data_IF_135070193691
#
_entry.id   IF_135070193691
#
_cell.length_a   1.000
_cell.length_b   1.000
_cell.length_c   1.000
_cell.angle_alpha   90.00
_cell.angle_beta   90.00
_cell.angle_gamma   90.00
#
_symmetry.space_group_name_H-M   'P 1'
#
loop_
_entity.id
_entity.type
_entity.pdbx_description
1 polymer ?
#
# COMPACT_ATOMS: atom_id res chain seq x y z
N UNK A 1 -23.02 -4.23 33.10
CA UNK A 1 -21.69 -3.55 32.05
C UNK A 1 -20.33 -4.14 32.23
N UNK A 2 -20.13 -5.60 31.41
CA UNK A 2 -19.02 -5.34 31.02
C UNK A 2 -18.35 -4.63 30.20
N UNK A 3 -17.90 -4.25 30.88
CA UNK A 3 -16.16 -3.49 30.03
C UNK A 3 -15.61 -4.55 29.54
N UNK A 4 -15.68 -4.71 28.26
CA UNK A 4 -14.71 -5.84 27.36
C UNK A 4 -13.89 -5.03 27.61
N UNK A 5 -12.72 -5.17 28.09
CA UNK A 5 -11.53 -4.93 28.09
C UNK A 5 -10.98 -5.70 26.94
N UNK A 6 -11.10 -4.84 26.14
CA UNK A 6 -10.69 -4.76 24.63
C UNK A 6 -9.21 -4.39 24.69
N UNK A 7 -8.28 -4.92 24.76
CA UNK A 7 -7.12 -4.28 24.25
C UNK A 7 -6.61 -4.24 22.94
N UNK A 8 -6.66 -2.64 22.92
CA UNK A 8 -6.96 -1.99 21.60
C UNK A 8 -5.44 -2.43 21.35
N UNK A 9 -5.53 -2.89 20.54
CA UNK A 9 -4.35 -3.30 19.38
C UNK A 9 -3.46 -2.26 19.01
N UNK A 10 -4.06 -1.00 18.64
CA UNK A 10 -3.27 0.23 18.21
C UNK A 10 -3.00 0.81 19.82
N UNK A 11 -3.22 1.04 20.84
CA UNK A 11 -2.47 1.12 21.67
C UNK A 11 -1.20 0.53 22.51
N UNK A 12 -1.15 -0.72 21.73
CA UNK A 12 0.12 -1.18 22.32
C UNK A 12 1.02 -1.69 21.56
N UNK A 13 0.91 -1.50 20.16
CA UNK A 13 1.65 -1.70 18.78
C UNK A 13 2.37 -0.78 18.51
N UNK A 14 3.55 -0.76 17.88
CA UNK A 14 4.25 0.63 17.18
C UNK A 14 3.88 0.78 16.06
N UNK A 15 2.89 1.79 15.45
CA UNK A 15 2.68 2.15 14.09
C UNK A 15 3.14 1.35 12.95
N UNK A 16 4.64 1.05 12.96
CA UNK A 16 5.24 0.21 12.14
C UNK A 16 5.00 -1.06 12.12
N UNK A 17 4.65 -1.70 13.17
CA UNK A 17 4.08 -2.97 13.39
C UNK A 17 2.80 -3.02 12.98
N UNK A 18 2.01 -2.36 12.87
CA UNK A 18 0.69 -2.47 12.27
C UNK A 18 0.45 -2.06 10.79
N UNK A 19 1.83 -1.16 10.70
CA UNK A 19 2.41 -0.75 8.97
C UNK A 19 2.86 -2.31 8.52
N UNK A 20 3.46 -3.10 9.22
CA UNK A 20 3.77 -4.04 8.88
C UNK A 20 2.90 -5.71 8.97
N UNK A 21 2.46 -5.48 9.32
CA UNK A 21 0.74 -5.85 9.22
C UNK A 21 -0.14 -5.86 8.08
N UNK A 22 -0.35 -4.79 8.02
CA UNK A 22 -1.36 -4.17 7.19
C UNK A 22 -0.12 -4.72 5.74
N UNK A 23 0.68 -4.29 5.04
CA UNK A 23 1.51 -4.65 4.12
C UNK A 23 1.49 -6.22 3.59
N UNK A 24 0.92 -7.19 4.59
CA UNK A 24 0.64 -8.61 4.54
C UNK A 24 -0.63 -8.68 3.80
N UNK A 25 -1.77 -7.69 3.73
CA UNK A 25 -3.14 -8.10 3.01
C UNK A 25 -3.04 -7.45 2.35
N UNK A 26 -4.01 -7.21 1.41
CA UNK A 26 -4.52 -6.90 0.19
C UNK A 26 -4.85 -5.42 0.41
N UNK A 27 -4.08 -4.48 -0.84
CA UNK A 27 -4.40 -3.03 -1.31
C UNK A 27 -6.15 -2.52 -0.56
N UNK A 28 -7.01 -3.35 -0.90
CA UNK A 28 -8.50 -3.11 -0.62
C UNK A 28 -8.76 -3.48 1.02
N UNK A 29 -7.60 -3.67 1.37
CA UNK A 29 -8.12 -4.12 3.16
C UNK A 29 -7.38 -3.05 3.88
N UNK A 30 -6.49 -2.52 3.74
CA UNK A 30 -5.31 -1.56 3.90
C UNK A 30 -6.17 0.01 3.39
N UNK A 31 -7.02 -0.14 2.66
CA UNK A 31 -7.95 0.98 2.78
C UNK A 31 -9.14 1.05 3.31
N UNK A 32 -9.59 0.00 3.85
CA UNK A 32 -10.33 -0.47 5.32
C UNK A 32 -10.31 -0.56 6.24
N UNK A 33 -9.28 -0.84 6.70
CA UNK A 33 -8.20 -0.35 8.04
C UNK A 33 -8.52 1.04 8.50
N UNK A 34 -7.95 1.81 7.22
CA UNK A 34 -7.88 3.21 7.70
C UNK A 34 -8.76 3.86 8.14
N UNK A 35 -10.39 3.70 7.98
CA UNK A 35 -11.43 4.02 8.26
C UNK A 35 -11.98 3.57 9.50
N UNK A 36 -10.58 2.76 10.21
CA UNK A 36 -11.49 1.98 11.52
C UNK A 36 -10.99 2.86 12.47
N UNK A 37 -9.82 3.35 12.17
CA UNK A 37 -9.24 3.78 13.53
C UNK A 37 -8.17 5.54 13.14
N UNK A 38 -7.72 6.62 13.61
CA UNK A 38 -6.52 6.88 13.22
C UNK A 38 -4.92 6.36 13.18
N UNK A 39 -4.64 5.59 13.81
CA UNK A 39 -4.02 4.86 14.07
C UNK A 39 -3.78 3.61 12.73
N UNK A 40 -4.82 2.90 12.39
CA UNK A 40 -4.89 1.89 11.61
C UNK A 40 -5.19 3.21 10.24
N UNK A 41 -4.88 4.56 10.05
CA UNK A 41 -4.86 4.93 9.08
C UNK A 41 -3.42 5.40 8.92
N UNK A 42 -2.66 6.40 9.98
CA UNK A 42 -1.90 6.30 10.01
C UNK A 42 -0.41 5.35 9.38
N UNK A 43 -1.16 3.65 9.69
CA UNK A 43 -0.33 3.26 9.29
C UNK A 43 -0.65 2.26 7.82
N UNK A 44 -1.63 2.54 7.39
CA UNK A 44 -2.18 2.04 6.37
C UNK A 44 -1.39 3.14 5.10
N UNK A 45 -1.61 4.14 5.56
CA UNK A 45 -1.04 5.34 4.51
C UNK A 45 0.36 5.09 4.47
N UNK A 46 1.67 4.27 5.16
CA UNK A 46 2.68 4.63 5.47
C UNK A 46 2.69 4.03 3.68
N UNK A 47 4.26 4.34 3.39
CA UNK A 47 5.13 4.08 2.34
C UNK A 47 5.20 2.08 2.19
N UNK A 48 5.85 1.92 3.59
CA UNK A 48 6.27 0.74 4.18
C UNK A 48 4.87 -0.69 3.48
N UNK A 49 3.67 0.09 3.29
CA UNK A 49 2.30 -0.64 3.03
C UNK A 49 2.59 -1.06 1.53
N UNK A 50 2.45 0.29 1.43
CA UNK A 50 2.39 0.21 -0.39
C UNK A 50 3.59 0.21 -1.48
N UNK A 51 4.71 -0.21 -0.94
CA UNK A 51 6.02 -0.50 -0.96
C UNK A 51 6.05 -1.93 -1.33
N UNK A 52 4.91 -3.04 -0.74
CA UNK A 52 4.98 -4.34 -0.74
C UNK A 52 3.66 -4.65 -1.55
N UNK A 53 2.95 -3.91 -1.97
CA UNK A 53 1.90 -4.10 -3.27
C UNK A 53 2.72 -3.79 -4.74
N UNK A 54 3.51 -2.75 -4.43
CA UNK A 54 4.31 -2.83 -6.13
C UNK A 54 5.18 -4.45 -6.22
N UNK A 55 5.05 -4.73 -7.48
CA UNK A 55 5.95 -5.86 -7.94
C UNK A 55 7.50 -5.12 -7.82
N UNK A 56 8.51 -6.11 -7.13
CA UNK A 56 9.68 -5.74 -6.94
C UNK A 56 10.41 -4.66 -7.77
N UNK A 57 10.21 -5.06 -9.02
CA UNK A 57 10.13 -4.53 -10.63
C UNK A 57 10.32 -3.26 -10.84
N UNK A 58 9.14 -2.84 -9.87
CA UNK A 58 8.08 -1.57 -10.57
C UNK A 58 9.40 -0.69 -10.91
N UNK A 59 10.60 -0.50 -10.20
CA UNK A 59 11.26 1.01 -10.46
C UNK A 59 11.91 0.89 -11.63
N UNK A 60 11.78 -0.21 -11.90
CA UNK A 60 12.24 -0.71 -13.22
C UNK A 60 11.51 -0.51 -14.66
N UNK A 61 10.53 -1.38 -14.33
CA UNK A 61 8.72 -1.41 -15.31
C UNK A 61 8.47 -0.12 -15.50
N UNK A 62 8.28 0.75 -14.92
CA UNK A 62 6.79 1.57 -15.08
C UNK A 62 7.63 3.29 -15.74
N UNK A 63 8.77 3.75 -15.54
CA UNK A 63 9.34 4.55 -16.17
C UNK A 63 9.49 4.06 -18.10
N UNK A 64 9.35 3.10 -18.29
CA UNK A 64 9.38 2.28 -19.61
C UNK A 64 8.07 1.99 -20.23
N UNK A 65 7.30 1.90 -19.20
CA UNK A 65 5.93 1.70 -19.83
C UNK A 65 4.87 2.62 -19.86
N UNK A 66 4.87 3.56 -19.27
CA UNK A 66 4.31 5.01 -19.24
C UNK A 66 5.29 5.91 -19.37
N UNK A 67 4.39 6.72 -20.80
CA UNK A 67 5.05 7.66 -21.49
C UNK A 67 5.57 9.03 -20.55
N UNK A 68 4.80 9.16 -19.38
CA UNK A 68 4.93 10.12 -18.54
C UNK A 68 6.10 9.79 -17.26
N UNK A 69 6.97 8.92 -17.69
CA UNK A 69 8.05 8.94 -16.88
C UNK A 69 8.50 9.97 -15.79
N UNK A 70 8.24 11.25 -15.66
CA UNK A 70 8.75 12.11 -14.77
C UNK A 70 7.81 12.55 -14.05
N UNK A 71 6.38 11.38 -14.35
CA UNK A 71 5.26 11.44 -13.17
C UNK A 71 5.54 10.83 -12.09
N UNK A 72 5.52 9.37 -12.43
CA UNK A 72 6.03 8.37 -11.67
C UNK A 72 7.04 8.10 -10.33
N UNK A 73 7.62 9.32 -10.77
CA UNK A 73 9.21 9.52 -9.86
C UNK A 73 8.42 10.11 -8.53
N UNK A 74 7.43 11.37 -9.07
CA UNK A 74 7.52 12.08 -7.91
C UNK A 74 5.97 11.59 -7.26
N UNK A 75 5.49 10.86 -7.56
CA UNK A 75 4.03 10.35 -6.96
C UNK A 75 4.42 9.49 -5.95
N UNK A 76 3.23 9.24 -4.97
CA UNK A 76 3.39 8.82 -3.81
C UNK A 76 3.16 7.03 -4.16
N UNK A 77 3.61 6.06 -3.09
CA UNK A 77 3.36 5.15 -3.92
C UNK A 77 1.78 4.35 -4.03
N UNK A 78 1.35 5.20 -3.10
CA UNK A 78 0.13 4.80 -3.23
C UNK A 78 -0.65 4.88 -3.83
N UNK A 79 -0.84 6.30 -4.38
CA UNK A 79 -1.60 6.78 -6.18
C UNK A 79 -1.11 6.24 -7.20
N UNK A 80 0.19 5.13 -7.27
CA UNK A 80 0.99 4.72 -8.24
C UNK A 80 0.34 3.41 -8.44
N UNK A 81 -0.35 2.93 -7.47
CA UNK A 81 -0.83 1.09 -7.30
C UNK A 81 -2.45 1.83 -7.71
N UNK A 82 -2.99 3.07 -7.34
CA UNK A 82 -4.18 3.08 -7.78
C UNK A 82 -4.09 3.89 -9.31
N UNK A 83 -3.22 4.14 -9.36
CA UNK A 83 -3.15 4.58 -11.36
C UNK A 83 -2.66 2.94 -11.75
N UNK A 84 -2.25 2.11 -11.51
CA UNK A 84 -1.84 1.19 -12.54
C UNK A 84 -2.79 -0.08 -12.43
N UNK A 85 -3.79 0.54 -11.07
CA UNK A 85 -5.15 -0.17 -10.96
C UNK A 85 -5.99 0.10 -12.74
N UNK A 86 -5.85 1.18 -12.96
CA UNK A 86 -6.69 1.93 -14.07
C UNK A 86 -6.26 1.92 -15.58
N UNK A 87 -4.85 1.41 -15.07
CA UNK A 87 -4.26 1.60 -16.55
C UNK A 87 -3.36 -0.07 -16.05
N UNK A 88 -3.74 -0.92 -16.36
CA UNK A 88 -3.02 -2.02 -16.02
C UNK A 88 -1.23 -2.22 -17.24
N UNK A 89 -0.30 -2.47 -16.72
CA UNK A 89 0.87 -2.33 -17.65
C UNK A 89 0.67 -3.98 -17.76
N UNK A 90 1.41 -4.39 -19.28
CA UNK A 90 1.41 -6.15 -19.26
C UNK A 90 2.98 -5.75 -18.92
N UNK A 91 3.37 -6.39 -17.65
CA UNK A 91 5.11 -6.97 -18.19
C UNK A 91 5.32 -7.86 -18.94
N UNK A 92 6.70 -7.73 -19.93
CA UNK A 92 6.57 -8.95 -20.62
C UNK A 92 5.85 -9.08 -22.07
N UNK A 93 6.21 -8.42 -23.12
CA UNK A 93 5.32 -8.52 -24.15
C UNK A 93 5.26 -9.82 -24.62
N UNK A 94 5.02 -11.04 -23.77
CA UNK A 94 4.50 -12.32 -24.02
C UNK A 94 5.89 -13.09 -25.33
N UNK A 95 7.40 -13.01 -24.64
CA UNK A 95 7.84 -14.12 -24.61
C UNK A 95 8.15 -14.92 -23.22
N UNK A 96 7.79 -16.14 -23.50
CA UNK A 96 8.23 -17.34 -23.42
C UNK A 96 9.24 -18.34 -24.23
#
# INVERSE_FOLDING_TARGET
CVKRSEMDITNVLPVERISHMISLTAPRDACRLAVVSPVFKSAADSDLVWEKFLPSDHKLIIPNSVSSSSLVTSLSKKVLIFHLYHHPIFINNGTV
#
